data_IF_700344765186
#
_entry.id   IF_700344765186
#
_cell.length_a   1.000
_cell.length_b   1.000
_cell.length_c   1.000
_cell.angle_alpha   90.00
_cell.angle_beta   90.00
_cell.angle_gamma   90.00
#
_symmetry.space_group_name_H-M   'P 1'
#
loop_
_entity.id
_entity.type
_entity.pdbx_description
1 polymer ?
#
# COMPACT_ATOMS: atom_id res chain seq x y z
N UNK A 1 -25.33 -5.74 10.44
CA UNK A 1 -24.37 -5.74 11.14
C UNK A 1 -23.76 -6.70 12.09
N UNK A 2 -22.65 -7.23 11.65
CA UNK A 2 -21.91 -8.29 12.07
C UNK A 2 -20.67 -8.04 13.11
N UNK A 3 -21.24 -8.76 14.72
CA UNK A 3 -20.30 -8.26 15.47
C UNK A 3 -19.96 -10.06 15.52
N UNK A 4 -18.44 -9.62 14.90
CA UNK A 4 -17.50 -11.47 15.17
C UNK A 4 -17.95 -12.46 14.39
N UNK A 5 -17.80 -12.42 13.12
CA UNK A 5 -18.30 -13.27 12.11
C UNK A 5 -16.66 -13.95 11.20
N UNK A 6 -16.51 -14.96 11.29
CA UNK A 6 -15.64 -15.89 10.41
C UNK A 6 -16.47 -16.02 9.05
N UNK A 7 -16.03 -15.61 8.09
CA UNK A 7 -17.23 -15.93 6.53
C UNK A 7 -15.87 -16.59 5.89
N UNK A 8 -16.41 -16.99 5.21
CA UNK A 8 -15.89 -17.59 3.68
C UNK A 8 -16.71 -17.70 2.50
N UNK A 9 -16.48 -16.71 1.44
CA UNK A 9 -17.20 -16.57 0.49
C UNK A 9 -16.59 -16.00 -0.88
N UNK A 10 -17.87 -16.10 -1.78
CA UNK A 10 -17.45 -15.42 -3.48
C UNK A 10 -18.22 -14.15 -3.55
N UNK A 11 -18.12 -13.02 -3.76
CA UNK A 11 -18.85 -11.93 -4.20
C UNK A 11 -19.87 -11.60 -2.82
N UNK A 12 -18.65 -10.96 -2.09
CA UNK A 12 -20.13 -10.92 -0.61
C UNK A 12 -19.32 -9.20 -0.38
N UNK A 13 -20.78 -8.84 -0.32
CA UNK A 13 -20.40 -7.75 0.09
C UNK A 13 -20.79 -7.32 1.75
N UNK A 14 -19.54 -6.59 2.85
CA UNK A 14 -20.12 -6.64 4.02
C UNK A 14 -19.63 -5.18 4.65
N UNK A 15 -20.36 -4.96 5.38
CA UNK A 15 -20.11 -4.02 6.50
C UNK A 15 -20.16 -4.61 8.23
N UNK A 16 -18.77 -4.18 8.88
CA UNK A 16 -18.94 -4.73 10.41
C UNK A 16 -17.44 -4.23 11.37
N UNK A 17 -17.68 -4.87 12.38
CA UNK A 17 -16.38 -4.71 12.74
C UNK A 17 -16.00 -6.22 13.66
N UNK A 18 -14.48 -5.97 13.31
CA UNK A 18 -13.85 -7.64 14.10
C UNK A 18 -14.22 -8.28 12.69
N UNK A 19 -13.62 -8.36 11.72
CA UNK A 19 -14.42 -9.43 10.53
C UNK A 19 -13.62 -10.13 10.17
N UNK A 20 -13.06 -11.26 10.42
CA UNK A 20 -12.02 -12.09 9.97
C UNK A 20 -12.73 -12.80 8.34
N UNK A 21 -11.85 -12.38 7.39
CA UNK A 21 -12.44 -13.36 5.94
C UNK A 21 -11.33 -14.01 5.05
N UNK A 22 -12.18 -14.79 4.33
CA UNK A 22 -11.33 -15.66 3.59
C UNK A 22 -11.86 -15.14 2.51
N UNK A 23 -11.62 -14.63 0.55
CA UNK A 23 -12.83 -14.86 -0.94
C UNK A 23 -12.17 -14.13 -1.79
N UNK A 24 -13.37 -14.53 -2.34
CA UNK A 24 -12.85 -13.67 -3.53
C UNK A 24 -14.07 -12.64 -4.50
N UNK A 25 -13.33 -11.78 -4.96
CA UNK A 25 -14.32 -10.02 -4.80
C UNK A 25 -14.82 -9.89 -4.08
N UNK A 26 -14.28 -9.45 -2.93
CA UNK A 26 -14.98 -8.69 -1.61
C UNK A 26 -14.74 -7.56 -1.94
N UNK A 27 -15.79 -6.62 -1.76
CA UNK A 27 -16.01 -5.12 -1.02
C UNK A 27 -16.54 -5.31 0.31
N UNK A 28 -15.93 -4.39 1.41
CA UNK A 28 -15.88 -4.77 3.09
C UNK A 28 -15.50 -2.89 3.18
N UNK A 29 -16.26 -2.41 3.68
CA UNK A 29 -16.25 -1.51 4.76
C UNK A 29 -15.97 -1.73 5.92
N UNK A 30 -15.07 -1.27 7.03
CA UNK A 30 -15.08 -1.85 8.39
C UNK A 30 -13.73 -1.48 9.46
N UNK A 31 -13.74 -1.73 10.60
CA UNK A 31 -12.84 -1.27 11.52
C UNK A 31 -12.18 -3.02 12.13
N UNK A 32 -10.77 -2.89 11.84
CA UNK A 32 -9.99 -4.43 12.97
C UNK A 32 -10.33 -5.51 11.63
N UNK A 33 -9.81 -5.33 10.45
CA UNK A 33 -10.80 -6.42 9.74
C UNK A 33 -9.30 -7.49 9.21
N UNK A 34 -9.21 -8.27 9.68
CA UNK A 34 -8.39 -9.83 8.74
C UNK A 34 -8.53 -10.30 7.32
N UNK A 35 -8.07 -10.18 6.45
CA UNK A 35 -8.84 -10.80 5.20
C UNK A 35 -7.64 -11.48 4.38
N UNK A 36 -8.10 -12.77 3.71
CA UNK A 36 -6.70 -12.96 2.73
C UNK A 36 -8.04 -13.33 1.22
N UNK A 37 -7.47 -12.83 0.19
CA UNK A 37 -8.38 -12.65 -0.43
C UNK A 37 -8.18 -12.52 -1.91
N UNK A 38 -8.41 -12.52 -3.40
CA UNK A 38 -7.61 -12.15 -4.76
C UNK A 38 -9.25 -11.03 -5.10
N UNK A 39 -8.86 -9.70 -5.18
CA UNK A 39 -9.65 -8.41 -5.88
C UNK A 39 -10.91 -8.20 -4.72
N UNK A 40 -10.13 -7.73 -3.84
CA UNK A 40 -10.83 -6.73 -2.60
C UNK A 40 -10.73 -5.15 -2.68
N UNK A 41 -12.34 -4.36 -3.16
CA UNK A 41 -12.05 -3.32 -2.34
C UNK A 41 -12.10 -2.90 -0.82
N UNK A 42 -11.66 -2.40 -0.45
CA UNK A 42 -11.55 -2.22 0.72
C UNK A 42 -11.71 -0.89 1.81
N UNK A 43 -12.44 -0.16 2.42
CA UNK A 43 -12.32 0.83 3.34
C UNK A 43 -12.38 1.03 4.69
N UNK A 44 -11.22 1.16 5.18
CA UNK A 44 -10.97 1.03 7.12
C UNK A 44 -9.96 1.30 7.43
N UNK A 45 -10.08 1.28 9.19
CA UNK A 45 -9.16 1.01 9.99
C UNK A 45 -8.56 -0.21 10.35
N UNK A 46 -7.55 -0.32 10.60
CA UNK A 46 -6.35 -0.96 10.93
C UNK A 46 -6.71 -2.95 10.49
N UNK A 47 -6.14 -2.66 9.27
CA UNK A 47 -6.72 -4.12 8.29
C UNK A 47 -5.23 -4.68 7.79
N UNK A 48 -5.06 -5.84 8.29
CA UNK A 48 -4.39 -6.61 8.01
C UNK A 48 -4.76 -7.30 6.89
N UNK A 49 -4.35 -7.91 5.59
CA UNK A 49 -4.72 -8.04 4.42
C UNK A 49 -3.49 -8.46 3.43
N UNK A 50 -4.05 -9.69 2.99
CA UNK A 50 -2.84 -10.17 1.93
C UNK A 50 -3.72 -11.08 0.79
N UNK A 51 -3.51 -10.25 -0.64
CA UNK A 51 -4.01 -10.53 -1.37
C UNK A 51 -3.43 -10.10 -2.68
N UNK A 52 -4.04 -10.19 -4.06
CA UNK A 52 -3.34 -10.62 -5.78
C UNK A 52 -3.89 -8.68 -6.02
N UNK A 53 -5.04 -8.90 -6.31
CA UNK A 53 -5.67 -7.10 -6.50
C UNK A 53 -6.31 -6.45 -5.31
N UNK A 54 -5.93 -5.64 -4.78
CA UNK A 54 -6.24 -4.88 -3.33
C UNK A 54 -6.40 -3.59 -3.43
N UNK A 55 -7.56 -3.07 -4.25
CA UNK A 55 -7.54 -1.41 -4.07
C UNK A 55 -7.97 -1.27 -2.20
N UNK A 56 -7.44 -0.38 -2.15
CA UNK A 56 -7.47 -0.23 -0.25
C UNK A 56 -7.39 1.51 0.20
N UNK A 57 -8.42 1.81 0.69
CA UNK A 57 -8.35 3.01 1.46
C UNK A 57 -8.42 3.18 3.09
N UNK A 58 -7.27 3.15 4.10
CA UNK A 58 -7.87 3.26 5.60
C UNK A 58 -6.04 3.98 6.04
N UNK A 59 -6.13 4.04 7.11
CA UNK A 59 -5.29 4.22 8.27
C UNK A 59 -4.80 2.70 9.06
N UNK A 60 -3.35 3.01 9.71
CA UNK A 60 -2.75 1.33 9.96
C UNK A 60 -3.01 0.23 9.31
N UNK A 61 -2.37 -0.09 8.20
CA UNK A 61 -2.68 -1.13 7.58
C UNK A 61 -1.65 -1.98 6.98
N UNK A 62 -1.15 -2.72 7.38
CA UNK A 62 -0.04 -4.01 6.94
C UNK A 62 -1.04 -4.58 5.74
N UNK A 63 0.21 -4.84 4.60
CA UNK A 63 -0.16 -5.18 3.36
C UNK A 63 0.38 -6.27 2.83
N UNK A 64 0.37 -7.00 2.62
CA UNK A 64 1.13 -8.10 1.43
C UNK A 64 0.45 -8.71 0.09
N UNK A 65 0.58 -8.22 -1.11
CA UNK A 65 0.20 -8.65 -2.38
C UNK A 65 0.93 -8.53 -3.94
N UNK A 66 0.34 -8.39 -4.93
CA UNK A 66 0.71 -8.69 -6.32
C UNK A 66 0.36 -7.00 -6.52
N UNK A 67 -1.10 -6.64 -7.17
CA UNK A 67 -1.32 -5.69 -7.43
C UNK A 67 -2.38 -5.00 -6.53
N UNK A 68 -1.55 -3.42 -6.08
CA UNK A 68 -2.23 -2.67 -4.38
C UNK A 68 -1.97 -0.87 -4.62
N UNK A 69 -3.10 -0.66 -5.16
CA UNK A 69 -3.18 0.58 -5.08
C UNK A 69 -3.58 0.95 -3.69
N UNK A 70 -3.00 1.92 -2.93
CA UNK A 70 -3.20 2.40 -1.54
C UNK A 70 -3.45 3.79 -1.17
N UNK A 71 -3.78 4.14 -0.56
CA UNK A 71 -4.47 5.43 -0.07
C UNK A 71 -4.48 5.48 1.35
N UNK A 72 -3.76 6.83 1.88
CA UNK A 72 -3.72 6.64 3.56
C UNK A 72 -2.58 6.97 4.37
N UNK A 73 -2.66 6.52 6.05
CA UNK A 73 -1.94 7.04 6.89
C UNK A 73 -1.13 5.28 7.15
N UNK A 74 0.32 5.57 7.39
CA UNK A 74 0.91 4.31 7.95
C UNK A 74 0.63 3.08 7.70
N UNK A 75 0.75 2.84 6.39
CA UNK A 75 0.63 1.44 5.14
C UNK A 75 1.89 0.55 5.30
N UNK A 76 2.49 -0.16 5.93
CA UNK A 76 3.37 -1.19 5.79
C UNK A 76 2.84 -2.13 4.34
N UNK A 77 4.15 -2.19 3.85
CA UNK A 77 3.33 -2.83 2.53
C UNK A 77 4.89 -3.63 1.75
N UNK A 78 4.34 -5.32 1.56
CA UNK A 78 5.32 -5.44 0.61
C UNK A 78 4.46 -6.05 -0.26
N UNK A 79 4.75 -5.69 -1.72
CA UNK A 79 3.75 -5.89 -3.16
C UNK A 79 5.34 -5.65 -4.18
N UNK A 80 4.21 -6.35 -5.57
CA UNK A 80 5.12 -6.59 -6.85
C UNK A 80 4.84 -5.29 -7.80
N UNK A 81 3.52 -4.33 -7.77
CA UNK A 81 2.72 -3.49 -8.31
C UNK A 81 2.20 -2.31 -7.44
N UNK A 82 2.73 -1.45 -6.81
CA UNK A 82 2.30 -0.67 -5.97
C UNK A 82 2.13 0.72 -6.13
N UNK A 83 1.24 1.36 -6.69
CA UNK A 83 0.85 2.75 -6.88
C UNK A 83 0.53 3.26 -5.48
N UNK A 84 0.64 4.20 -4.86
CA UNK A 84 0.72 4.91 -3.34
C UNK A 84 0.49 6.25 -3.33
N UNK A 85 -0.32 6.91 -2.71
CA UNK A 85 -0.19 8.25 -2.11
C UNK A 85 -0.22 8.03 -0.62
N UNK A 86 0.99 8.21 0.23
CA UNK A 86 0.10 8.05 1.41
C UNK A 86 1.54 9.74 2.70
N UNK A 87 1.11 9.52 3.86
CA UNK A 87 2.01 10.16 4.80
C UNK A 87 2.50 8.64 5.59
N UNK A 88 3.94 8.62 5.81
CA UNK A 88 4.81 7.93 6.87
C UNK A 88 4.98 6.40 6.64
N UNK A 89 5.64 5.55 6.21
CA UNK A 89 5.98 4.29 5.98
C UNK A 89 6.84 3.52 5.47
N UNK A 90 7.48 2.76 5.95
CA UNK A 90 8.33 1.22 5.19
C UNK A 90 7.50 0.83 4.14
N UNK A 91 8.24 0.32 2.83
CA UNK A 91 7.85 -0.36 1.36
C UNK A 91 8.57 -0.91 1.01
N UNK A 92 8.41 -2.04 0.06
CA UNK A 92 9.17 -2.64 -0.35
C UNK A 92 8.84 -3.32 -1.81
N UNK A 93 8.80 -3.14 -2.54
CA UNK A 93 8.49 -3.64 -4.15
C UNK A 93 8.95 -3.25 -5.04
N UNK A 94 8.60 -4.01 -7.09
CA UNK A 94 9.42 -4.42 -7.45
C UNK A 94 9.05 -3.21 -8.61
N UNK A 95 7.86 -2.85 -9.04
CA UNK A 95 7.41 -1.57 -9.68
C UNK A 95 6.31 -0.64 -8.67
N UNK A 96 7.20 1.06 -8.49
CA UNK A 96 6.47 1.28 -7.56
C UNK A 96 6.03 3.14 -7.98
N UNK A 97 5.36 3.32 -8.42
CA UNK A 97 5.01 4.64 -8.60
C UNK A 97 4.42 5.24 -6.97
N UNK A 98 5.09 6.34 -6.53
CA UNK A 98 4.75 7.03 -4.83
C UNK A 98 4.66 8.55 -5.12
N UNK A 99 3.99 9.00 -4.42
CA UNK A 99 3.55 10.29 -3.71
C UNK A 99 3.57 10.04 -2.28
N UNK A 100 4.33 10.87 -1.50
CA UNK A 100 5.04 10.70 0.15
C UNK A 100 5.30 11.72 0.24
N UNK A 101 5.37 11.54 1.79
CA UNK A 101 6.20 11.82 2.89
C UNK A 101 6.89 11.48 4.05
N UNK A 102 7.73 11.22 4.43
CA UNK A 102 8.86 10.44 4.80
C UNK A 102 8.51 9.10 4.83
N UNK A 103 9.35 8.06 3.87
CA UNK A 103 9.70 6.77 3.77
C UNK A 103 10.73 6.50 3.76
N UNK A 104 11.02 5.29 4.08
CA UNK A 104 12.00 4.15 3.95
C UNK A 104 11.29 3.27 2.46
N UNK A 105 12.04 3.35 1.69
CA UNK A 105 11.51 2.38 0.86
C UNK A 105 12.97 1.35 -0.19
N UNK A 106 12.57 0.54 -0.24
CA UNK A 106 13.07 -0.38 -1.34
C UNK A 106 12.47 -0.94 -2.50
N UNK A 107 13.09 -0.99 -3.44
CA UNK A 107 12.15 -1.45 -4.61
C UNK A 107 13.75 -1.42 -6.48
N UNK A 108 12.69 -1.95 -7.34
CA UNK A 108 13.43 -2.42 -8.05
C UNK A 108 13.21 -1.68 -9.53
N UNK A 109 12.03 -0.60 -10.05
CA UNK A 109 11.51 0.16 -10.68
C UNK A 109 10.93 1.11 -10.14
N UNK A 110 11.51 2.24 -9.57
CA UNK A 110 10.58 3.25 -8.35
C UNK A 110 10.18 4.71 -9.42
N UNK A 111 9.03 4.80 -9.47
CA UNK A 111 9.02 6.42 -10.23
C UNK A 111 8.57 6.88 -8.48
N UNK A 112 9.23 8.33 -8.74
CA UNK A 112 8.51 9.12 -7.42
C UNK A 112 8.22 10.54 -8.11
N UNK A 113 7.12 10.97 -7.94
CA UNK A 113 6.88 12.15 -8.49
C UNK A 113 6.63 13.91 -7.11
N UNK A 114 6.81 13.06 -6.36
CA UNK A 114 6.76 14.27 -5.12
C UNK A 114 6.19 13.48 -3.93
N UNK A 115 8.18 14.00 -3.14
CA UNK A 115 8.56 13.23 -2.07
C UNK A 115 9.11 14.02 -1.54
N UNK A 116 9.43 14.02 0.03
CA UNK A 116 10.30 14.60 0.97
C UNK A 116 10.55 13.46 2.14
N UNK A 117 11.99 13.54 2.20
CA UNK A 117 12.55 13.17 3.31
C UNK A 117 12.55 11.51 3.40
N UNK A 118 12.58 10.75 1.94
CA UNK A 118 12.29 9.52 1.78
C UNK A 118 13.88 8.49 1.22
N UNK A 119 14.54 7.93 2.66
CA UNK A 119 15.61 6.84 2.74
C UNK A 119 15.46 5.68 1.55
N UNK A 120 15.99 5.69 0.61
CA UNK A 120 15.16 4.61 -0.57
C UNK A 120 16.61 3.93 -1.13
N UNK A 121 16.41 2.35 -1.60
CA UNK A 121 17.40 1.73 -1.72
C UNK A 121 16.87 1.53 -3.27
N UNK A 122 17.22 1.11 -3.87
CA UNK A 122 16.93 0.77 -5.26
C UNK A 122 17.57 0.34 -6.72
N UNK A 123 17.03 0.11 -7.84
CA UNK A 123 17.17 -0.26 -9.46
C UNK A 123 16.41 0.63 -9.84
N UNK A 124 16.57 1.78 -10.90
CA UNK A 124 16.04 2.04 -11.85
C UNK A 124 15.38 3.23 -11.27
N UNK A 125 15.82 4.31 -10.86
CA UNK A 125 15.04 5.43 -10.04
C UNK A 125 15.03 6.90 -10.71
N UNK A 126 13.59 6.95 -11.46
CA UNK A 126 13.58 8.38 -11.40
C UNK A 126 12.64 9.45 -10.39
N UNK A 127 13.12 10.23 -10.01
CA UNK A 127 12.50 10.79 -8.83
C UNK A 127 12.30 12.59 -9.17
N UNK A 128 11.64 13.16 -8.33
CA UNK A 128 11.29 14.15 -8.06
C UNK A 128 11.07 14.63 -6.17
N UNK A 129 11.81 15.15 -5.51
CA UNK A 129 11.33 15.63 -4.05
C UNK A 129 12.75 16.12 -3.29
N UNK A 130 12.54 16.41 -2.56
CA UNK A 130 13.32 16.99 -1.31
C UNK A 130 13.90 15.90 -0.56
N UNK A 131 15.35 16.56 -0.13
CA UNK A 131 16.14 15.63 1.11
C UNK A 131 15.94 13.92 1.07
N UNK A 132 16.11 13.32 0.06
CA UNK A 132 16.59 11.83 -0.38
C UNK A 132 17.69 11.17 -0.06
N UNK A 133 18.09 10.54 0.93
CA UNK A 133 19.48 9.92 0.61
C UNK A 133 18.79 8.35 0.20
N UNK A 134 20.03 8.00 -0.95
CA UNK A 134 19.92 7.19 -1.92
C UNK A 134 21.21 6.26 -1.94
N UNK A 135 20.35 5.26 -1.91
CA UNK A 135 21.59 3.77 -2.55
C UNK A 135 20.98 2.67 -3.67
N UNK A 136 21.66 3.33 -4.52
CA UNK A 136 21.09 2.14 -6.01
C UNK A 136 22.14 2.30 -7.18
N UNK A 137 21.08 1.74 -8.46
CA UNK A 137 22.20 1.84 -9.66
C UNK A 137 20.56 2.57 -10.26
N UNK A 138 21.45 2.84 -11.73
CA UNK A 138 20.61 3.94 -12.65
C UNK A 138 19.21 4.53 -12.16
N UNK A 139 19.90 6.09 -11.46
CA UNK A 139 19.40 6.96 -10.96
C UNK A 139 18.97 8.22 -11.73
N UNK A 140 17.73 8.75 -11.35
CA UNK A 140 17.54 9.77 -12.47
C UNK A 140 16.77 10.76 -11.51
N UNK A 141 18.11 11.72 -10.95
CA UNK A 141 16.71 13.01 -10.21
C UNK A 141 16.64 13.97 -10.80
N UNK A 142 15.36 14.98 -10.62
CA UNK A 142 15.17 15.80 -11.56
C UNK A 142 14.93 17.22 -10.34
N UNK A 143 15.70 18.32 -9.61
CA UNK A 143 15.39 18.92 -8.52
C UNK A 143 14.40 20.43 -8.99
N UNK A 144 13.62 20.69 -8.55
CA UNK A 144 12.76 21.89 -8.43
C UNK A 144 13.58 22.53 -7.27
N UNK A 145 14.37 23.27 -8.19
CA UNK A 145 14.89 24.86 -6.94
C UNK A 145 13.45 25.84 -7.06
N UNK A 146 13.19 25.85 -5.84
CA UNK A 146 12.06 26.89 -5.82
C UNK A 146 12.96 28.05 -5.09
#
# INVERSE_FOLDING_TARGET
VGLNVPLVGSNVPLVGLNVPLVGLNVPLVGLNVPLVGSNVPLVGLNVPLVGLNVPLVGLNVPLVGYNVPLVGHNLPLVGLNVPLVRLNVPLVGYNVPLVSLNVPLVGHNVIMSLCLNVPLVGYNVPLVGDNVPLVGHNVIMSLWLV
#
